data_IF_329303675773
#
_entry.id   IF_329303675773
#
_cell.length_a   1.000
_cell.length_b   1.000
_cell.length_c   1.000
_cell.angle_alpha   90.00
_cell.angle_beta   90.00
_cell.angle_gamma   90.00
#
_symmetry.space_group_name_H-M   'P 1'
#
loop_
_entity.id
_entity.type
_entity.pdbx_description
1 polymer ?
#
# COMPACT_ATOMS: atom_id res chain seq x y z
N UNK A 1 -24.64 -12.47 17.77
CA UNK A 1 -23.38 -11.53 17.29
C UNK A 1 -24.27 -10.10 17.05
N UNK A 2 -24.11 -9.08 17.29
CA UNK A 2 -23.91 -7.65 16.73
C UNK A 2 -23.06 -7.65 15.62
N UNK A 3 -23.80 -7.63 14.61
CA UNK A 3 -23.22 -6.83 13.56
C UNK A 3 -22.85 -5.35 13.36
N UNK A 4 -21.19 -5.49 13.52
CA UNK A 4 -20.52 -4.18 13.50
C UNK A 4 -20.26 -3.74 12.20
N UNK A 5 -21.48 -3.21 11.16
CA UNK A 5 -21.62 -2.76 10.43
C UNK A 5 -20.05 -1.63 10.55
N UNK A 6 -19.91 -1.04 8.71
CA UNK A 6 -18.77 -0.03 8.66
C UNK A 6 -19.09 1.27 9.74
N UNK A 7 -18.30 1.69 10.28
CA UNK A 7 -17.92 3.04 11.10
C UNK A 7 -18.12 3.69 9.57
N UNK A 8 -18.82 5.22 9.92
CA UNK A 8 -18.54 6.27 8.53
C UNK A 8 -16.52 6.42 8.40
N UNK A 9 -16.23 6.31 9.75
CA UNK A 9 -14.57 6.79 9.46
C UNK A 9 -13.97 5.45 8.63
N UNK A 10 -14.16 4.19 8.84
CA UNK A 10 -13.95 3.11 8.19
C UNK A 10 -14.16 2.82 6.79
N UNK A 11 -15.40 3.26 6.48
CA UNK A 11 -15.78 3.52 5.45
C UNK A 11 -15.12 4.86 4.08
N UNK A 12 -15.00 6.21 5.32
CA UNK A 12 -13.74 7.25 4.75
C UNK A 12 -12.69 6.54 4.54
N UNK A 13 -12.05 6.25 5.36
CA UNK A 13 -10.58 5.50 5.33
C UNK A 13 -10.72 4.26 4.09
N UNK A 14 -11.78 3.53 4.00
CA UNK A 14 -11.94 2.67 2.63
C UNK A 14 -11.28 3.16 1.41
N UNK A 15 -12.46 4.17 0.85
CA UNK A 15 -12.36 5.30 -0.05
C UNK A 15 -11.31 5.78 -0.19
N UNK A 16 -10.67 6.53 1.09
CA UNK A 16 -8.89 6.91 0.72
C UNK A 16 -7.97 5.86 -0.12
N UNK A 17 -8.40 4.73 -0.26
CA UNK A 17 -7.64 3.89 -0.84
C UNK A 17 -8.03 3.38 -2.32
N UNK A 18 -9.18 4.33 -3.09
CA UNK A 18 -9.12 4.35 -4.14
C UNK A 18 -8.31 4.76 -4.98
N UNK A 19 -7.24 4.38 -5.85
CA UNK A 19 -6.29 5.03 -6.68
C UNK A 19 -4.86 4.84 -5.91
N UNK A 20 -5.10 3.60 -4.76
CA UNK A 20 -3.61 3.11 -4.61
C UNK A 20 -2.85 2.16 -5.39
N UNK A 21 -1.55 2.34 -5.00
CA UNK A 21 -0.59 1.56 -5.93
C UNK A 21 -0.04 0.82 -4.65
N UNK A 22 0.02 -0.62 -4.60
CA UNK A 22 0.45 -1.66 -3.65
C UNK A 22 1.99 -2.05 -4.10
N UNK A 23 2.59 -2.51 -3.35
CA UNK A 23 3.73 -3.53 -4.05
C UNK A 23 4.41 -4.02 -2.88
N UNK A 24 4.53 -5.28 -3.31
CA UNK A 24 5.66 -6.37 -2.59
C UNK A 24 6.92 -6.18 -2.61
N UNK A 25 7.49 -5.94 -1.13
CA UNK A 25 8.76 -6.05 -0.65
C UNK A 25 10.27 -7.38 -0.61
N UNK A 26 9.07 -8.27 -1.58
CA UNK A 26 9.54 -9.76 -1.33
C UNK A 26 11.15 -9.85 -1.79
N UNK A 27 11.83 -10.37 -1.27
CA UNK A 27 13.33 -10.94 -1.85
C UNK A 27 13.99 -9.66 -2.35
N UNK A 28 13.67 -8.18 -1.34
CA UNK A 28 14.43 -7.03 -1.70
C UNK A 28 15.95 -7.27 -0.82
N UNK A 29 16.71 -6.87 -1.50
CA UNK A 29 18.14 -6.75 -0.42
C UNK A 29 18.01 -5.90 0.56
N UNK A 30 17.31 -5.03 0.22
CA UNK A 30 17.72 -3.57 1.41
C UNK A 30 16.29 -2.56 1.04
N UNK A 31 15.87 -1.72 2.22
CA UNK A 31 15.30 -1.24 1.71
C UNK A 31 15.51 0.43 1.67
N UNK A 32 16.82 0.92 1.35
CA UNK A 32 17.17 1.85 0.01
C UNK A 32 16.17 0.99 -1.08
N UNK A 33 17.34 0.78 -1.98
CA UNK A 33 16.68 -0.23 -3.24
C UNK A 33 15.69 -0.11 -3.25
N UNK A 34 14.74 -0.59 -2.37
CA UNK A 34 13.44 -1.12 -2.70
C UNK A 34 12.69 0.32 -2.49
N UNK A 35 12.59 1.64 -1.64
CA UNK A 35 12.25 2.69 -1.71
C UNK A 35 12.54 3.44 -2.86
N UNK A 36 13.54 3.75 -3.33
CA UNK A 36 14.24 4.12 -4.40
C UNK A 36 12.98 3.59 -6.12
N UNK A 37 13.23 2.11 -5.87
CA UNK A 37 12.48 1.56 -7.19
C UNK A 37 10.42 1.52 -6.86
N UNK A 38 10.41 1.54 -5.50
CA UNK A 38 8.88 1.89 -5.49
C UNK A 38 8.63 3.14 -5.26
N UNK A 39 8.96 4.43 -5.40
CA UNK A 39 9.09 6.00 -5.98
C UNK A 39 8.88 5.91 -7.69
N UNK A 40 9.89 5.09 -8.20
CA UNK A 40 9.93 5.31 -9.52
C UNK A 40 8.51 4.91 -10.17
N UNK A 41 7.76 3.62 -9.33
CA UNK A 41 6.99 2.87 -9.58
C UNK A 41 5.55 3.08 -9.57
N UNK A 42 5.64 4.45 -8.39
CA UNK A 42 4.76 4.90 -8.25
C UNK A 42 4.23 4.37 -6.99
N UNK A 43 4.43 3.75 -6.05
CA UNK A 43 3.68 2.78 -5.48
C UNK A 43 3.35 3.85 -4.22
N UNK A 44 2.54 3.67 -3.93
CA UNK A 44 1.61 4.38 -1.99
C UNK A 44 1.90 3.14 -0.93
N UNK A 45 1.75 2.21 -1.08
CA UNK A 45 1.40 1.14 0.02
C UNK A 45 2.66 0.25 -0.41
N UNK A 46 3.02 -0.37 0.70
CA UNK A 46 3.70 -1.46 0.89
C UNK A 46 2.81 -2.52 1.24
N UNK A 47 2.92 -3.78 0.49
CA UNK A 47 1.90 -4.75 1.05
C UNK A 47 2.99 -5.59 1.98
N UNK A 48 2.90 -6.44 2.89
CA UNK A 48 3.76 -7.29 3.76
C UNK A 48 2.87 -8.39 4.09
N UNK A 49 3.20 -9.78 3.05
CA UNK A 49 2.89 -10.63 2.86
C UNK A 49 3.61 -11.93 3.72
N UNK A 50 4.82 -11.79 3.95
CA UNK A 50 5.84 -13.16 4.13
C UNK A 50 5.60 -13.12 5.76
N UNK A 51 4.98 -12.92 6.49
CA UNK A 51 5.29 -12.77 8.56
C UNK A 51 4.94 -13.54 8.97
N UNK A 52 4.56 -14.98 8.59
CA UNK A 52 4.51 -16.42 8.91
C UNK A 52 5.40 -17.56 8.07
N UNK A 53 5.97 -16.88 7.30
CA UNK A 53 6.87 -17.67 5.76
C UNK A 53 6.15 -18.24 5.01
N UNK A 54 6.95 -19.11 4.35
CA UNK A 54 6.37 -20.37 3.64
C UNK A 54 5.60 -21.26 3.80
N UNK A 55 4.83 -21.44 4.97
CA UNK A 55 4.02 -22.29 5.97
C UNK A 55 4.90 -23.22 6.89
N UNK A 56 6.56 -22.53 7.11
CA UNK A 56 7.18 -23.31 7.93
C UNK A 56 6.94 -21.79 9.16
N UNK A 57 5.94 -22.73 10.19
CA UNK A 57 5.94 -21.85 11.46
C UNK A 57 6.76 -21.35 12.28
N UNK A 58 7.98 -20.46 11.83
CA UNK A 58 9.29 -20.60 11.93
C UNK A 58 9.42 -18.90 12.79
N UNK A 59 8.11 -18.33 11.80
CA UNK A 59 7.76 -16.68 12.33
C UNK A 59 7.63 -16.44 14.51
N UNK A 60 6.79 -17.78 14.91
CA UNK A 60 6.29 -17.72 15.81
C UNK A 60 7.01 -18.48 17.04
N UNK A 61 7.34 -19.70 16.41
CA UNK A 61 8.39 -20.67 17.12
C UNK A 61 9.55 -21.24 17.53
N UNK A 62 10.32 -20.57 16.17
CA UNK A 62 11.68 -21.55 15.67
C UNK A 62 12.76 -20.72 15.46
N UNK A 63 12.99 -19.39 16.03
CA UNK A 63 13.74 -17.81 16.46
C UNK A 63 14.35 -17.52 14.62
N UNK A 64 13.83 -17.97 13.81
CA UNK A 64 13.78 -17.05 12.64
C UNK A 64 12.98 -16.15 12.99
N UNK A 65 13.61 -14.46 13.15
CA UNK A 65 12.90 -13.06 13.42
C UNK A 65 12.33 -12.66 12.17
N UNK A 66 11.31 -13.53 11.83
CA UNK A 66 10.13 -12.95 10.72
C UNK A 66 9.22 -11.84 11.23
N UNK A 67 9.09 -11.75 12.70
CA UNK A 67 8.42 -10.28 12.90
C UNK A 67 9.67 -9.16 12.98
N UNK A 68 11.43 -9.40 13.27
CA UNK A 68 12.16 -8.74 13.46
C UNK A 68 12.25 -7.96 11.05
N UNK A 69 11.93 -8.98 10.56
CA UNK A 69 12.04 -8.80 9.10
C UNK A 69 10.62 -8.25 8.83
N UNK A 70 9.54 -8.05 9.33
CA UNK A 70 8.32 -7.40 9.46
C UNK A 70 8.67 -5.88 10.15
N UNK A 71 9.35 -5.73 10.86
CA UNK A 71 9.79 -4.24 11.75
C UNK A 71 10.69 -3.81 10.35
N UNK A 72 11.62 -4.29 10.18
CA UNK A 72 12.43 -4.04 8.69
C UNK A 72 11.31 -3.46 7.44
N UNK A 73 10.52 -4.02 7.42
CA UNK A 73 9.60 -3.82 5.88
C UNK A 73 8.89 -2.44 6.14
N UNK A 74 8.26 -2.68 7.60
CA UNK A 74 7.63 -1.44 8.10
C UNK A 74 8.77 -0.19 7.60
N UNK A 75 9.80 -0.06 8.47
CA UNK A 75 11.05 1.09 8.67
C UNK A 75 10.64 1.62 6.81
N UNK A 76 10.71 0.66 6.37
CA UNK A 76 11.73 0.87 4.60
C UNK A 76 10.15 1.60 4.08
N UNK A 77 9.19 0.87 4.71
CA UNK A 77 8.52 2.08 3.96
C UNK A 77 8.14 3.75 4.98
N UNK A 78 8.17 3.53 5.98
CA UNK A 78 8.44 4.40 6.55
C UNK A 78 9.33 5.52 6.20
N UNK A 79 10.48 5.79 6.28
CA UNK A 79 11.57 6.03 5.41
C UNK A 79 11.47 6.25 4.19
N UNK A 80 10.70 5.87 3.52
CA UNK A 80 10.22 5.93 1.88
C UNK A 80 8.76 6.93 1.76
N UNK A 81 8.45 7.14 3.26
CA UNK A 81 7.53 8.06 3.24
C UNK A 81 6.00 7.17 2.15
N UNK A 82 6.17 5.98 2.43
CA UNK A 82 4.94 5.14 1.68
C UNK A 82 4.00 4.37 2.93
N UNK A 83 2.70 4.38 2.90
CA UNK A 83 1.92 3.61 3.62
C UNK A 83 2.21 2.29 3.76
N UNK A 84 1.35 1.54 4.72
CA UNK A 84 1.13 -0.05 4.64
C UNK A 84 -0.14 -0.30 4.81
N UNK A 85 0.19 -2.08 4.03
CA UNK A 85 -0.98 -2.78 3.85
C UNK A 85 -0.58 -4.07 4.55
N UNK A 86 -1.11 -4.85 5.95
CA UNK A 86 -0.48 -5.86 6.35
C UNK A 86 -1.81 -7.20 5.87
N UNK A 87 -0.59 -8.32 5.47
CA UNK A 87 -1.66 -9.06 5.11
C UNK A 87 -1.42 -10.16 5.86
N UNK A 88 -2.55 -10.58 6.78
CA UNK A 88 -2.50 -11.45 7.89
C UNK A 88 -3.46 -12.55 6.87
N UNK A 89 -3.48 -12.97 6.15
CA UNK A 89 -3.94 -14.55 5.34
C UNK A 89 -3.15 -15.68 5.27
N UNK A 90 -2.07 -15.43 5.59
CA UNK A 90 -0.73 -16.49 5.18
C UNK A 90 -1.15 -17.08 7.06
N UNK A 91 -1.02 -16.24 7.97
CA UNK A 91 -1.61 -17.23 9.05
C UNK A 91 -2.83 -18.35 9.30
N UNK A 92 -2.79 -18.83 8.42
CA UNK A 92 -3.63 -20.00 7.95
C UNK A 92 -2.55 -20.95 7.82
N UNK A 93 -1.19 -20.78 7.41
CA UNK A 93 -0.58 -22.36 6.85
C UNK A 93 0.35 -22.26 8.27
N UNK A 94 0.23 -21.59 9.10
CA UNK A 94 0.53 -22.48 10.34
C UNK A 94 -0.46 -23.44 11.04
N UNK A 95 -1.59 -23.60 10.81
CA UNK A 95 -2.72 -24.29 11.04
C UNK A 95 -2.77 -25.67 9.70
N UNK A 96 -2.26 -25.48 8.44
CA UNK A 96 -2.02 -26.02 7.34
C UNK A 96 -1.14 -26.95 7.80
N UNK A 97 0.13 -26.67 8.61
CA UNK A 97 1.57 -27.19 8.95
C UNK A 97 1.12 -28.43 10.00
N UNK A 98 0.42 -27.98 10.65
CA UNK A 98 -0.35 -28.81 12.14
C UNK A 98 -1.41 -29.65 11.59
N UNK A 99 -1.93 -29.54 10.17
CA UNK A 99 -2.58 -30.68 9.62
C UNK A 99 -3.61 -30.46 9.76
N UNK A 100 -4.28 -29.12 11.06
CA UNK A 100 -5.63 -28.23 11.05
C UNK A 100 -5.92 -27.59 9.98
N UNK A 101 -7.74 -27.88 9.34
CA UNK A 101 -7.99 -27.28 8.44
C UNK A 101 -8.23 -25.56 9.12
N UNK A 102 -7.66 -24.56 8.39
CA UNK A 102 -8.38 -23.84 8.93
C UNK A 102 -9.52 -23.03 8.94
N UNK A 103 -9.81 -22.96 7.88
CA UNK A 103 -11.69 -23.12 7.28
C UNK A 103 -12.28 -22.98 8.47
N UNK A 104 -12.01 -24.00 9.40
CA UNK A 104 -12.80 -24.14 10.29
C UNK A 104 -12.71 -24.22 12.03
N UNK A 105 -11.71 -22.85 12.12
CA UNK A 105 -10.97 -22.10 12.92
C UNK A 105 -12.17 -20.91 13.75
N UNK A 106 -12.27 -21.23 14.89
CA UNK A 106 -12.93 -20.20 15.32
C UNK A 106 -12.04 -18.86 15.63
N UNK A 107 -13.22 -17.51 15.94
CA UNK A 107 -11.95 -16.34 16.35
C UNK A 107 -10.95 -16.42 17.24
N UNK A 108 -11.28 -17.19 18.56
CA UNK A 108 -10.57 -17.38 19.68
C UNK A 108 -8.97 -17.81 19.15
N UNK A 109 -9.41 -19.03 18.08
CA UNK A 109 -8.04 -19.65 18.04
C UNK A 109 -7.35 -18.70 17.07
N UNK A 110 -7.57 -18.11 16.02
CA UNK A 110 -7.18 -16.83 15.17
C UNK A 110 -6.38 -15.70 16.38
N UNK A 111 -7.08 -15.29 17.35
CA UNK A 111 -6.84 -14.35 18.05
C UNK A 111 -5.49 -14.46 18.77
N UNK A 112 -4.82 -15.28 18.90
CA UNK A 112 -3.33 -15.42 19.65
C UNK A 112 -2.28 -14.89 18.27
N UNK A 113 -2.60 -15.35 17.25
CA UNK A 113 -1.73 -15.06 16.23
C UNK A 113 -1.77 -13.52 15.02
N UNK A 114 -2.96 -13.39 15.68
CA UNK A 114 -3.50 -11.72 14.89
C UNK A 114 -2.66 -10.85 16.43
N UNK A 115 -3.03 -10.95 17.44
CA UNK A 115 -2.54 -10.37 18.23
C UNK A 115 -0.99 -10.22 18.46
N UNK A 116 -0.20 -11.19 18.22
CA UNK A 116 1.06 -11.28 18.04
C UNK A 116 1.49 -9.77 16.97
N UNK A 117 0.87 -10.29 16.20
CA UNK A 117 1.55 -8.83 14.69
C UNK A 117 1.10 -7.81 15.32
N UNK A 118 -0.93 -7.20 15.47
CA UNK A 118 -1.30 -6.27 15.93
C UNK A 118 -1.15 -5.08 16.90
N UNK A 119 -0.78 -5.99 17.84
CA UNK A 119 -0.08 -5.45 19.45
C UNK A 119 1.34 -5.00 19.44
N UNK A 120 2.37 -5.74 18.61
CA UNK A 120 3.26 -5.27 18.47
C UNK A 120 3.26 -3.89 18.25
N UNK A 121 4.77 -3.50 18.98
CA UNK A 121 4.90 -1.88 18.94
C UNK A 121 5.58 -1.60 17.31
N UNK A 122 5.03 -0.67 16.94
CA UNK A 122 5.50 -0.15 15.40
C UNK A 122 7.39 -0.03 15.96
N UNK A 123 8.25 -0.06 15.00
CA UNK A 123 9.56 0.51 15.66
C UNK A 123 10.40 1.47 15.92
N UNK A 124 10.58 1.77 16.86
CA UNK A 124 11.23 2.91 17.38
C UNK A 124 9.69 3.66 18.19
N UNK A 125 8.98 3.12 18.11
CA UNK A 125 7.65 3.79 18.68
C UNK A 125 6.87 2.84 19.77
N UNK A 126 6.56 3.85 20.82
CA UNK A 126 5.46 3.25 21.54
C UNK A 126 3.83 2.97 21.28
N UNK A 127 3.74 2.82 19.75
CA UNK A 127 2.25 2.46 19.05
C UNK A 127 2.53 1.49 18.57
N UNK A 128 1.09 0.75 18.34
CA UNK A 128 1.61 -0.76 18.54
C UNK A 128 0.65 -0.58 16.37
N UNK A 129 1.04 -1.53 15.96
CA UNK A 129 0.91 -1.97 14.38
C UNK A 129 -0.43 -1.49 14.01
N UNK A 130 -1.21 -2.04 14.83
CA UNK A 130 -2.93 -1.17 14.67
C UNK A 130 -3.40 0.05 14.60
N UNK A 131 -2.45 0.91 15.50
CA UNK A 131 -3.01 2.07 15.71
C UNK A 131 -2.21 3.28 14.76
N UNK A 132 -0.72 2.52 14.47
CA UNK A 132 -0.15 3.36 13.61
C UNK A 132 -0.83 3.97 12.60
N UNK A 133 -0.32 5.47 12.09
CA UNK A 133 -1.41 5.89 11.70
C UNK A 133 -1.24 6.07 9.91
N UNK A 134 -0.23 5.08 9.51
CA UNK A 134 0.57 4.54 8.02
C UNK A 134 0.34 3.17 7.96
N UNK A 135 -0.56 2.46 8.97
CA UNK A 135 -1.51 1.04 8.73
C UNK A 135 -2.63 1.47 7.86
N UNK A 136 -2.92 1.27 6.36
CA UNK A 136 -3.74 1.65 5.74
C UNK A 136 -5.08 0.69 5.93
N UNK A 137 -4.62 -0.70 5.84
CA UNK A 137 -5.77 -2.02 5.80
C UNK A 137 -4.93 -3.19 6.23
N UNK A 138 -5.76 -4.11 6.81
CA UNK A 138 -5.48 -5.47 6.86
C UNK A 138 -6.23 -6.55 5.94
N UNK A 139 -5.34 -7.54 5.35
CA UNK A 139 -5.74 -8.02 4.43
C UNK A 139 -5.98 -9.20 5.15
N UNK A 140 -7.24 -10.32 4.61
CA UNK A 140 -7.66 -11.82 5.73
C UNK A 140 -7.64 -12.74 4.76
N UNK A 141 -7.49 -12.42 3.58
CA UNK A 141 -8.09 -13.16 2.47
C UNK A 141 -7.25 -13.94 1.33
N UNK A 142 -5.98 -13.75 1.31
CA UNK A 142 -5.05 -13.75 0.42
C UNK A 142 -4.82 -15.26 -0.70
N UNK A 143 -5.32 -15.67 -1.50
CA UNK A 143 -5.45 -16.64 -2.70
C UNK A 143 -6.05 -17.87 -1.77
N UNK A 144 -7.56 -17.71 -1.20
CA UNK A 144 -8.52 -18.33 -0.41
C UNK A 144 -8.85 -20.24 -1.11
N UNK A 145 -8.65 -21.11 -0.61
CA UNK A 145 -8.81 -22.41 -1.58
C UNK A 145 -9.94 -22.98 -0.67
N UNK A 146 -11.02 -22.33 -1.74
CA UNK A 146 -12.95 -22.54 -1.17
C UNK A 146 -12.80 -23.92 -1.74
N UNK A 147 -12.76 -24.32 -3.33
CA UNK A 147 -13.50 -25.84 -3.56
C UNK A 147 -12.00 -26.40 -4.35
N UNK A 148 -10.71 -25.44 -4.39
CA UNK A 148 -9.94 -25.98 -5.56
C UNK A 148 -8.46 -26.39 -4.47
N UNK A 149 -7.41 -26.82 -4.64
CA UNK A 149 -6.51 -27.32 -3.90
C UNK A 149 -5.74 -28.81 -4.16
N UNK A 150 -4.68 -28.93 -3.69
CA UNK A 150 -3.90 -30.53 -4.02
C UNK A 150 -4.91 -31.35 -3.19
N UNK A 151 -5.76 -32.20 -3.86
CA UNK A 151 -6.42 -32.94 -3.15
C UNK A 151 -6.27 -33.33 -1.46
N UNK A 152 -5.78 -31.98 -0.92
CA UNK A 152 -5.70 -32.37 0.57
C UNK A 152 -7.22 -31.26 1.34
N UNK A 153 -7.52 -32.01 1.54
CA UNK A 153 -9.22 -31.64 2.44
C UNK A 153 -8.63 -30.40 3.94
N UNK A 154 -7.13 -30.43 4.28
CA UNK A 154 -7.18 -29.44 5.56
C UNK A 154 -6.52 -28.13 4.53
N UNK A 155 -6.95 -28.06 3.85
CA UNK A 155 -6.54 -26.63 2.79
C UNK A 155 -7.54 -26.18 2.23
N UNK A 156 -8.67 -27.27 2.23
CA UNK A 156 -10.26 -26.16 1.65
C UNK A 156 -11.20 -26.20 2.57
N UNK A 157 -11.72 -24.96 2.41
CA UNK A 157 -13.17 -24.52 3.04
C UNK A 157 -14.08 -25.94 2.47
N UNK A 158 -13.91 -26.35 1.51
CA UNK A 158 -15.13 -26.76 0.91
C UNK A 158 -16.62 -26.37 0.41
N UNK A 159 -17.22 -25.24 1.39
CA UNK A 159 -18.01 -24.54 0.58
C UNK A 159 -17.98 -22.99 0.58
N UNK A 160 -18.87 -22.00 -0.30
CA UNK A 160 -19.01 -20.70 -0.37
C UNK A 160 -19.01 -20.35 1.20
N UNK A 161 -19.92 -20.99 1.90
CA UNK A 161 -20.83 -20.91 3.27
C UNK A 161 -19.45 -21.22 4.23
N UNK A 162 -18.85 -21.84 4.07
CA UNK A 162 -17.87 -22.47 5.48
C UNK A 162 -16.94 -21.64 4.82
N UNK A 163 -16.37 -20.65 3.76
CA UNK A 163 -15.34 -20.13 3.53
C UNK A 163 -15.84 -18.65 4.09
N UNK A 164 -17.06 -18.06 3.68
CA UNK A 164 -17.37 -17.20 4.27
C UNK A 164 -17.52 -16.86 5.99
N UNK A 165 -17.76 -18.14 6.77
CA UNK A 165 -17.57 -18.24 7.80
C UNK A 165 -16.42 -18.09 8.79
N UNK A 166 -15.49 -18.71 7.83
CA UNK A 166 -14.05 -18.71 8.40
C UNK A 166 -13.74 -16.69 8.31
N UNK A 167 -13.62 -16.62 7.45
CA UNK A 167 -13.66 -14.91 7.09
C UNK A 167 -14.18 -14.22 8.17
N UNK A 168 -15.34 -14.48 8.78
CA UNK A 168 -16.53 -13.77 9.73
C UNK A 168 -15.44 -14.05 10.99
N UNK A 169 -15.16 -15.27 10.97
CA UNK A 169 -14.16 -15.72 12.55
C UNK A 169 -12.89 -14.51 12.33
N UNK A 170 -12.18 -14.63 11.52
CA UNK A 170 -10.96 -13.79 11.26
C UNK A 170 -11.48 -12.75 11.76
N UNK A 171 -12.17 -11.82 11.05
CA UNK A 171 -12.85 -10.09 11.12
C UNK A 171 -13.23 -10.14 12.34
N UNK A 172 -13.75 -11.19 13.22
CA UNK A 172 -14.28 -10.89 14.60
C UNK A 172 -12.87 -11.07 15.47
N UNK A 173 -11.66 -11.81 14.96
CA UNK A 173 -10.58 -12.38 15.74
C UNK A 173 -9.77 -10.82 15.88
N UNK A 174 -9.76 -10.03 14.73
CA UNK A 174 -8.78 -8.95 14.23
C UNK A 174 -9.60 -7.69 15.39
N UNK A 175 -11.03 -7.38 15.24
CA UNK A 175 -12.21 -5.98 15.76
C UNK A 175 -11.84 -6.70 17.38
N UNK A 176 -12.04 -8.01 17.85
CA UNK A 176 -11.42 -8.11 19.53
C UNK A 176 -10.39 -7.16 19.56
N UNK A 177 -9.12 -7.36 19.27
CA UNK A 177 -7.82 -6.56 19.16
C UNK A 177 -7.97 -5.27 19.46
N UNK A 178 -9.05 -4.43 19.03
CA UNK A 178 -9.28 -2.81 18.28
C UNK A 178 -8.94 -2.50 17.78
N UNK A 179 -8.74 -3.35 16.74
CA UNK A 179 -8.15 -2.82 15.36
C UNK A 179 -9.24 -2.35 14.10
N UNK A 180 -9.92 -1.22 14.26
CA UNK A 180 -11.13 -0.19 13.38
C UNK A 180 -10.87 0.36 12.30
N UNK A 181 -9.68 -0.23 11.66
CA UNK A 181 -9.09 0.53 9.87
C UNK A 181 -9.62 -0.65 8.89
N UNK A 182 -9.90 -0.29 7.54
CA UNK A 182 -10.45 -0.99 6.96
C UNK A 182 -10.05 -2.54 6.86
N UNK A 183 -10.95 -3.82 6.33
CA UNK A 183 -10.26 -4.99 6.49
C UNK A 183 -10.38 -4.96 4.88
N UNK A 184 -9.59 -5.91 4.31
CA UNK A 184 -9.66 -6.38 2.81
C UNK A 184 -9.66 -7.78 3.04
N UNK A 185 -10.94 -8.13 1.81
CA UNK A 185 -11.36 -9.54 1.74
C UNK A 185 -11.61 -10.13 0.33
N UNK A 186 -11.43 -11.60 -0.30
CA UNK A 186 -11.48 -11.58 -1.68
C UNK A 186 -10.38 -12.62 -1.92
N UNK A 187 -9.27 -11.60 -2.10
CA UNK A 187 -8.24 -12.08 -2.51
C UNK A 187 -8.45 -13.17 -3.69
N UNK A 188 -8.94 -13.53 -4.78
CA UNK A 188 -9.42 -14.56 -5.66
C UNK A 188 -8.42 -14.37 -6.44
N UNK A 189 -7.84 -15.75 -7.03
CA UNK A 189 -6.95 -15.67 -8.04
C UNK A 189 -7.64 -16.62 -9.32
N UNK A 190 -8.77 -17.22 -8.87
CA UNK A 190 -9.16 -17.70 -10.24
C UNK A 190 -10.62 -17.09 -10.36
N UNK A 191 -10.48 -16.50 -11.36
CA UNK A 191 -11.49 -14.83 -11.60
C UNK A 191 -12.45 -15.65 -12.63
N UNK A 192 -12.12 -16.97 -13.54
CA UNK A 192 -12.67 -17.04 -14.90
C UNK A 192 -13.75 -17.87 -15.33
N UNK A 193 -13.90 -18.43 -16.13
CA UNK A 193 -14.49 -19.34 -16.65
C UNK A 193 -13.75 -20.68 -17.43
N UNK A 194 -12.49 -21.11 -16.58
CA UNK A 194 -11.99 -22.21 -17.54
C UNK A 194 -11.78 -23.26 -16.73
N UNK A 195 -13.23 -23.94 -16.08
CA UNK A 195 -13.49 -25.08 -15.68
C UNK A 195 -12.65 -25.19 -14.03
N UNK A 196 -11.59 -24.48 -13.20
CA UNK A 196 -11.14 -24.82 -12.18
C UNK A 196 -12.07 -23.71 -11.05
N UNK A 197 -13.56 -23.87 -11.24
CA UNK A 197 -13.95 -23.86 -10.08
C UNK A 197 -14.64 -22.23 -9.48
N UNK A 198 -14.27 -21.85 -10.70
CA UNK A 198 -14.91 -20.34 -10.59
C UNK A 198 -16.16 -20.11 -10.32
N UNK A 199 -17.19 -21.02 -11.32
CA UNK A 199 -18.16 -21.11 -11.21
C UNK A 199 -19.20 -21.86 -10.34
N UNK A 200 -18.00 -22.96 -9.94
CA UNK A 200 -18.46 -23.59 -8.90
C UNK A 200 -18.28 -22.89 -7.30
N UNK A 201 -18.02 -21.61 -7.24
CA UNK A 201 -18.25 -20.42 -5.98
C UNK A 201 -19.27 -20.03 -5.88
N UNK A 202 -20.11 -20.04 -7.07
CA UNK A 202 -21.68 -19.65 -7.14
C UNK A 202 -21.63 -18.28 -6.91
N UNK A 203 -22.29 -17.85 -6.11
CA UNK A 203 -21.91 -16.35 -5.62
C UNK A 203 -21.07 -15.73 -4.10
N UNK A 204 -20.10 -16.69 -4.41
CA UNK A 204 -19.24 -16.41 -3.14
C UNK A 204 -18.86 -15.15 -3.35
N UNK A 205 -18.46 -14.41 -5.05
CA UNK A 205 -17.30 -12.96 -4.89
C UNK A 205 -18.67 -11.98 -4.25
N UNK A 206 -20.12 -11.87 -4.91
CA UNK A 206 -21.10 -11.29 -4.30
C UNK A 206 -21.45 -12.00 -2.38
N UNK A 207 -21.31 -12.67 -2.20
CA UNK A 207 -21.29 -12.68 -0.73
C UNK A 207 -20.12 -12.27 -0.05
N UNK A 208 -18.89 -12.45 -0.02
CA UNK A 208 -17.87 -11.75 0.67
C UNK A 208 -17.79 -10.25 -0.05
N UNK A 209 -17.89 -9.73 -1.02
CA UNK A 209 -18.07 -8.28 -1.55
C UNK A 209 -19.38 -7.95 -0.77
N UNK A 210 -20.54 -8.08 -0.05
CA UNK A 210 -21.89 -7.72 0.74
C UNK A 210 -21.62 -7.82 2.33
N UNK A 211 -20.31 -8.41 2.50
CA UNK A 211 -20.08 -8.51 4.05
C UNK A 211 -19.93 -7.58 4.48
N UNK A 212 -20.54 -6.93 5.53
CA UNK A 212 -20.80 -5.38 6.19
C UNK A 212 -19.42 -4.89 7.04
N UNK A 213 -18.57 -6.30 7.31
CA UNK A 213 -17.45 -6.37 8.20
C UNK A 213 -16.41 -6.22 7.15
N UNK A 214 -16.68 -6.60 6.05
CA UNK A 214 -15.16 -6.28 4.64
C UNK A 214 -15.58 -5.05 4.00
N UNK A 215 -14.16 -4.15 4.44
CA UNK A 215 -14.19 -2.86 4.03
C UNK A 215 -13.80 -2.56 2.36
N UNK A 216 -13.06 -3.35 1.94
CA UNK A 216 -12.53 -3.83 0.65
C UNK A 216 -12.55 -5.13 0.19
N UNK A 217 -13.04 -5.22 -1.33
CA UNK A 217 -12.91 -6.20 -2.32
C UNK A 217 -11.72 -6.69 -2.90
N UNK A 218 -11.56 -7.59 -2.75
CA UNK A 218 -9.83 -7.77 -3.41
C UNK A 218 -9.77 -8.82 -4.45
N UNK A 219 -8.44 -9.33 -5.55
CA UNK A 219 -8.65 -10.45 -6.55
C UNK A 219 -6.81 -10.15 -6.68
N UNK A 220 -6.47 -11.29 -7.28
CA UNK A 220 -5.37 -10.88 -7.58
C UNK A 220 -5.48 -11.62 -9.16
N UNK A 221 -4.19 -10.53 -10.08
CA UNK A 221 -3.80 -11.12 -11.32
C UNK A 221 -3.08 -11.58 -11.84
N UNK A 222 -3.04 -12.60 -12.31
CA UNK A 222 -1.86 -13.79 -12.64
C UNK A 222 -2.21 -14.07 -14.13
N UNK A 223 -1.25 -14.03 -14.98
CA UNK A 223 -0.78 -14.72 -16.02
C UNK A 223 -2.07 -14.76 -16.86
N UNK A 224 -2.49 -13.46 -17.60
CA UNK A 224 -3.39 -12.88 -18.36
C UNK A 224 -4.91 -13.07 -18.06
N UNK A 225 -4.99 -11.93 -16.78
CA UNK A 225 -6.44 -12.25 -16.61
C UNK A 225 -7.78 -11.43 -17.70
N UNK A 226 -8.83 -12.18 -18.08
CA UNK A 226 -9.81 -11.90 -18.65
C UNK A 226 -10.65 -9.92 -18.25
N UNK A 227 -9.95 -9.26 -19.05
CA UNK A 227 -10.80 -8.40 -18.68
C UNK A 227 -12.43 -8.31 -18.20
N UNK A 228 -13.01 -9.48 -19.17
CA UNK A 228 -14.37 -9.74 -18.38
C UNK A 228 -15.34 -10.25 -16.98
N UNK A 229 -14.00 -10.83 -16.72
CA UNK A 229 -13.62 -11.35 -15.31
C UNK A 229 -13.60 -9.88 -14.03
N UNK A 230 -12.69 -8.74 -14.33
CA UNK A 230 -12.06 -7.71 -13.60
C UNK A 230 -13.34 -6.88 -13.51
N UNK A 231 -14.43 -6.92 -14.53
CA UNK A 231 -15.44 -6.03 -15.13
C UNK A 231 -16.57 -6.29 -13.97
N UNK A 232 -17.05 -7.99 -14.19
CA UNK A 232 -17.71 -8.91 -13.28
C UNK A 232 -17.38 -7.63 -11.62
N UNK A 233 -16.14 -8.50 -11.34
CA UNK A 233 -15.89 -8.18 -10.15
C UNK A 233 -16.08 -6.73 -9.45
N UNK A 234 -15.53 -5.94 -10.56
CA UNK A 234 -15.95 -4.43 -10.52
C UNK A 234 -17.03 -3.92 -10.06
N UNK A 235 -18.22 -4.66 -10.71
CA UNK A 235 -19.46 -4.57 -10.65
C UNK A 235 -19.76 -5.03 -9.77
N UNK A 236 -19.75 -6.08 -8.92
CA UNK A 236 -20.20 -6.47 -7.55
C UNK A 236 -19.90 -6.18 -6.15
N UNK A 237 -18.86 -5.01 -7.06
CA UNK A 237 -17.84 -4.48 -5.50
C UNK A 237 -18.41 -3.04 -5.28
N UNK A 238 -18.86 -2.45 -6.59
CA UNK A 238 -19.91 -1.50 -6.88
C UNK A 238 -21.19 -1.08 -6.44
N UNK A 239 -21.70 -2.70 -6.44
CA UNK A 239 -23.14 -2.42 -6.11
C UNK A 239 -23.36 -2.82 -4.69
N UNK A 240 -21.95 -3.05 -3.93
CA UNK A 240 -21.90 -3.52 -2.57
C UNK A 240 -21.36 -2.03 -1.90
N UNK A 241 -20.74 -1.28 -2.48
CA UNK A 241 -20.69 0.08 -2.41
C UNK A 241 -18.92 0.31 -1.78
N UNK A 242 -17.94 -0.44 -2.69
CA UNK A 242 -16.46 -0.64 -1.99
C UNK A 242 -15.91 -0.44 -3.21
N UNK A 243 -14.60 -0.32 -2.76
CA UNK A 243 -13.48 -0.65 -3.75
C UNK A 243 -13.27 -2.04 -4.03
N UNK A 244 -12.58 -1.95 -5.47
CA UNK A 244 -12.60 -2.80 -6.15
C UNK A 244 -11.07 -2.73 -6.27
N UNK A 245 -9.99 -3.73 -5.27
CA UNK A 245 -8.13 -3.31 -5.66
C UNK A 245 -7.37 -4.93 -6.08
N UNK A 246 -6.58 -5.01 -6.67
CA UNK A 246 -6.20 -5.80 -7.33
C UNK A 246 -4.38 -5.98 -6.43
N UNK A 247 -4.65 -6.99 -5.31
CA UNK A 247 -3.44 -6.62 -4.41
C UNK A 247 -2.49 -7.29 -5.00
N UNK A 248 -2.45 -8.05 -6.05
CA UNK A 248 -0.76 -8.69 -7.13
C UNK A 248 -1.63 -8.74 -8.30
N UNK A 249 -0.73 -8.05 -8.98
CA UNK A 249 -0.69 -8.23 -10.35
C UNK A 249 0.82 -8.61 -11.13
N UNK A 250 1.00 -9.98 -11.84
CA UNK A 250 2.31 -10.31 -12.08
C UNK A 250 2.04 -11.13 -13.43
N UNK A 251 3.08 -10.85 -13.76
CA UNK A 251 3.61 -12.03 -15.55
C UNK A 251 5.04 -12.61 -15.61
N UNK A 252 5.00 -13.78 -15.11
CA UNK A 252 6.13 -14.97 -14.99
C UNK A 252 6.72 -14.56 -16.30
N UNK A 253 7.73 -14.15 -16.57
CA UNK A 253 8.21 -13.46 -18.26
C UNK A 253 9.72 -13.64 -17.89
N UNK A 254 10.94 -14.08 -18.20
CA UNK A 254 12.00 -13.90 -18.28
C UNK A 254 12.59 -12.63 -19.07
N UNK A 255 11.80 -12.09 -19.86
CA UNK A 255 12.25 -11.02 -20.52
C UNK A 255 11.34 -9.41 -20.44
N UNK A 256 12.56 -8.55 -20.09
CA UNK A 256 12.03 -6.60 -20.35
C UNK A 256 10.69 -6.52 -20.86
N UNK A 257 11.11 -7.21 -22.76
CA UNK A 257 10.26 -7.06 -23.73
C UNK A 257 8.77 -7.91 -23.47
N UNK A 258 8.94 -8.52 -23.35
CA UNK A 258 7.96 -9.80 -23.29
C UNK A 258 6.94 -9.58 -22.43
N UNK A 259 7.54 -9.09 -21.03
CA UNK A 259 6.75 -8.16 -19.35
C UNK A 259 6.37 -6.95 -19.93
N UNK A 260 6.99 -6.51 -20.54
CA UNK A 260 6.44 -5.07 -20.49
C UNK A 260 5.25 -5.08 -21.92
N UNK A 261 5.06 -5.65 -22.87
CA UNK A 261 4.14 -6.06 -23.66
C UNK A 261 2.73 -6.71 -22.99
N UNK A 262 3.05 -7.38 -21.80
CA UNK A 262 1.41 -8.02 -21.01
C UNK A 262 1.15 -7.19 -20.11
N UNK A 263 2.47 -6.21 -19.77
CA UNK A 263 1.75 -4.71 -18.65
C UNK A 263 0.96 -4.09 -19.23
N UNK A 264 1.90 -3.58 -20.70
CA UNK A 264 0.56 -2.30 -21.41
C UNK A 264 -0.47 -3.60 -21.76
N UNK A 265 -0.62 -4.67 -21.84
CA UNK A 265 -2.23 -5.28 -22.49
C UNK A 265 -2.75 -5.15 -21.13
N UNK A 266 -2.23 -5.35 -20.30
CA UNK A 266 -2.67 -5.33 -18.92
C UNK A 266 -3.60 -3.98 -18.19
N UNK A 267 -2.64 -2.53 -19.16
CA UNK A 267 -3.58 -1.47 -18.82
C UNK A 267 -4.26 -1.10 -19.50
N UNK A 268 -4.89 -1.56 -20.86
CA UNK A 268 -6.01 -1.52 -21.42
C UNK A 268 -7.06 -2.25 -20.61
N UNK A 269 -6.62 -3.49 -20.23
CA UNK A 269 -8.06 -4.10 -19.13
C UNK A 269 -8.03 -3.76 -18.17
N UNK A 270 -7.28 -2.54 -17.13
CA UNK A 270 -7.03 -2.14 -16.57
C UNK A 270 -8.22 -1.23 -16.20
N UNK A 271 -7.94 0.13 -17.84
CA UNK A 271 -9.06 1.31 -17.75
C UNK A 271 -10.22 0.67 -17.86
N UNK A 272 -10.24 0.10 -18.43
CA UNK A 272 -11.83 -0.85 -19.32
C UNK A 272 -12.39 -1.51 -17.85
N UNK A 273 -12.00 -1.95 -16.53
CA UNK A 273 -12.44 -2.54 -15.94
C UNK A 273 -13.06 -2.26 -14.65
N UNK A 274 -12.80 -1.16 -14.33
CA UNK A 274 -13.36 -0.24 -12.98
C UNK A 274 -12.70 -0.58 -11.69
N UNK A 275 -11.23 -0.65 -11.55
CA UNK A 275 -10.34 -1.06 -10.46
C UNK A 275 -10.22 0.34 -9.96
N UNK A 276 -10.26 0.17 -8.54
CA UNK A 276 -10.23 1.13 -7.45
C UNK A 276 -8.81 1.19 -7.04
N UNK A 277 -7.77 0.22 -7.52
CA UNK A 277 -6.07 0.15 -6.87
C UNK A 277 -5.84 -1.25 -7.75
N UNK A 278 -4.41 -1.46 -7.76
CA UNK A 278 -3.42 -2.22 -8.20
C UNK A 278 -2.03 -2.48 -7.55
N UNK A 279 -1.72 -3.66 -7.03
CA UNK A 279 -0.53 -4.14 -6.74
C UNK A 279 0.02 -4.94 -7.85
N UNK A 280 1.38 -4.16 -7.50
CA UNK A 280 2.66 -5.26 -7.81
C UNK A 280 3.08 -6.11 -7.64
N UNK A 281 3.20 -7.70 -7.82
CA UNK A 281 3.91 -8.67 -7.53
C UNK A 281 5.12 -8.68 -8.48
N UNK A 282 6.35 -8.39 -8.19
CA UNK A 282 6.62 -7.73 -6.93
C UNK A 282 7.62 -6.45 -7.59
N UNK A 283 8.68 -6.08 -6.66
CA UNK A 283 9.83 -5.10 -7.55
C UNK A 283 10.70 -5.32 -6.18
N UNK A 284 10.69 -6.54 -5.66
CA UNK A 284 11.93 -7.37 -4.83
C UNK A 284 13.01 -7.68 -5.92
N UNK A 285 13.05 -9.14 -5.16
CA UNK A 285 14.15 -10.03 -6.48
C UNK A 285 13.28 -11.58 -6.22
N UNK A 286 12.40 -11.22 -7.04
CA UNK A 286 11.18 -13.20 -6.54
C UNK A 286 10.98 -13.33 -7.80
N UNK A 287 12.17 -13.92 -8.70
CA UNK A 287 11.96 -14.75 -9.94
C UNK A 287 11.72 -13.44 -11.11
N UNK A 288 10.90 -13.85 -12.04
CA UNK A 288 10.69 -13.77 -13.41
C UNK A 288 9.68 -12.93 -13.38
N UNK A 289 9.13 -12.21 -12.15
CA UNK A 289 7.63 -11.61 -11.67
C UNK A 289 7.88 -10.12 -11.76
N UNK A 290 9.04 -9.88 -11.28
CA UNK A 290 9.90 -8.41 -10.52
C UNK A 290 9.58 -7.94 -11.45
N UNK A 291 9.24 -6.51 -11.37
CA UNK A 291 9.54 -5.09 -12.19
C UNK A 291 10.25 -4.62 -11.63
N UNK A 292 11.52 -4.62 -11.93
CA UNK A 292 13.09 -3.55 -11.51
C UNK A 292 13.15 -2.38 -12.56
N UNK A 293 13.10 -1.26 -12.32
CA UNK A 293 13.36 0.00 -13.15
C UNK A 293 14.88 0.10 -13.74
N UNK A 294 15.66 -0.29 -12.76
CA UNK A 294 16.94 -0.08 -12.63
C UNK A 294 17.62 -1.54 -14.35
N UNK A 295 16.92 -2.33 -13.99
CA UNK A 295 17.42 -3.53 -14.63
C UNK A 295 16.11 -4.38 -16.05
N UNK A 296 14.73 -3.33 -15.70
CA UNK A 296 13.78 -3.88 -16.24
C UNK A 296 12.83 -2.53 -16.96
N UNK A 297 13.67 -1.62 -17.53
CA UNK A 297 12.90 -0.22 -17.93
C UNK A 297 11.59 -0.24 -18.66
N UNK A 298 11.57 -0.91 -19.94
CA UNK A 298 10.27 -1.23 -20.19
C UNK A 298 8.80 -1.90 -19.20
N UNK A 299 9.47 -2.79 -18.66
CA UNK A 299 8.37 -3.13 -17.77
C UNK A 299 8.01 -2.52 -16.60
N UNK A 300 9.18 -1.82 -16.39
CA UNK A 300 8.82 -0.30 -15.48
C UNK A 300 7.86 0.78 -16.00
N UNK A 301 8.18 1.49 -17.47
CA UNK A 301 7.33 2.02 -18.17
C UNK A 301 6.04 1.85 -18.34
N UNK A 302 6.38 -0.01 -18.82
CA UNK A 302 4.31 -0.48 -19.07
C UNK A 302 3.59 -0.61 -17.62
N UNK A 303 4.32 -0.72 -16.76
CA UNK A 303 3.57 -0.75 -15.78
C UNK A 303 3.16 0.92 -14.73
N UNK A 304 3.54 1.89 -14.98
CA UNK A 304 3.05 3.30 -14.94
C UNK A 304 1.34 3.42 -15.82
N UNK A 305 1.58 2.76 -17.08
CA UNK A 305 0.81 3.09 -17.81
C UNK A 305 -0.53 2.12 -17.00
N UNK A 306 -0.69 1.20 -16.38
CA UNK A 306 -1.68 0.06 -15.40
C UNK A 306 -1.56 1.53 -14.49
N UNK A 307 -0.81 1.99 -13.60
CA UNK A 307 -1.01 3.08 -13.01
C UNK A 307 -1.65 4.37 -13.37
N UNK A 308 -1.68 4.78 -14.18
CA UNK A 308 -2.39 5.77 -14.99
C UNK A 308 -3.64 5.35 -15.21
N UNK A 309 -3.59 3.98 -15.51
CA UNK A 309 -5.26 3.37 -15.59
C UNK A 309 -5.86 3.82 -14.80
N UNK A 310 -5.83 2.76 -13.62
CA UNK A 310 -5.83 3.15 -12.37
C UNK A 310 -6.17 3.97 -11.92
N UNK A 311 -5.35 5.32 -12.03
CA UNK A 311 -5.60 6.76 -11.52
C UNK A 311 -6.73 7.53 -12.36
N UNK A 312 -6.81 7.21 -13.38
CA UNK A 312 -7.52 7.72 -14.68
C UNK A 312 -9.37 7.95 -14.04
N UNK A 313 -9.64 6.63 -12.65
CA UNK A 313 -10.67 6.44 -12.52
C UNK A 313 -10.85 6.49 -11.29
N UNK A 314 -10.00 8.05 -10.48
CA UNK A 314 -10.75 8.36 -9.13
C UNK A 314 -12.16 9.03 -9.79
N UNK A 315 -13.16 8.90 -9.15
CA UNK A 315 -14.35 10.12 -9.05
C UNK A 315 -13.54 11.59 -9.24
N UNK A 316 -13.98 11.83 -10.01
CA UNK A 316 -13.79 13.23 -10.03
C UNK A 316 -14.30 13.76 -9.10
N UNK A 317 -13.82 14.15 -7.44
CA UNK A 317 -13.97 14.74 -6.79
C UNK A 317 -14.72 16.17 -7.80
N UNK A 318 -15.83 17.05 -7.36
CA UNK A 318 -16.85 17.73 -7.93
C UNK A 318 -16.06 19.13 -8.10
N UNK A 319 -14.87 18.88 -8.16
CA UNK A 319 -13.62 19.75 -8.98
C UNK A 319 -12.50 19.29 -9.79
N UNK A 320 -12.76 19.54 -11.00
CA UNK A 320 -12.58 19.34 -11.99
C UNK A 320 -10.99 17.86 -12.38
N UNK A 321 -10.84 17.35 -13.05
CA UNK A 321 -9.58 16.63 -13.12
C UNK A 321 -8.67 17.13 -13.03
N UNK A 322 -7.65 16.68 -11.54
CA UNK A 322 -6.42 17.32 -11.91
C UNK A 322 -5.79 16.83 -12.37
N UNK A 323 -4.88 17.56 -13.24
CA UNK A 323 -4.12 16.84 -14.27
C UNK A 323 -2.97 16.04 -13.37
N UNK A 324 -1.79 15.01 -14.73
CA UNK A 324 -1.15 14.36 -13.79
C UNK A 324 -0.04 15.35 -12.70
N UNK A 325 0.49 15.70 -11.98
CA UNK A 325 1.05 16.52 -10.66
C UNK A 325 2.29 17.14 -11.59
N UNK A 326 1.72 18.58 -12.42
CA UNK A 326 3.28 19.12 -12.80
C UNK A 326 3.81 19.60 -11.82
N UNK A 327 4.82 19.28 -11.29
CA UNK A 327 5.85 19.09 -10.70
C UNK A 327 6.54 20.94 -11.16
N UNK A 328 5.59 22.07 -10.15
CA UNK A 328 6.33 23.03 -10.53
C UNK A 328 7.43 23.48 -9.74
N UNK A 329 8.76 24.19 -10.83
CA UNK A 329 10.12 24.10 -9.80
C UNK A 329 10.13 25.50 -9.85
N UNK A 330 10.92 25.95 -8.78
CA UNK A 330 11.02 27.45 -7.96
C UNK A 330 12.27 27.65 -7.20
N UNK A 331 12.77 28.42 -7.57
CA UNK A 331 14.09 29.17 -7.08
C UNK A 331 14.08 28.87 -5.48
N UNK A 332 14.54 28.25 -4.68
CA UNK A 332 14.68 29.29 -3.30
C UNK A 332 15.41 30.29 -2.70
N UNK A 333 15.15 30.73 -1.83
CA UNK A 333 15.67 32.05 -0.92
C UNK A 333 17.32 31.97 -0.74
N UNK A 334 18.01 30.19 -0.65
CA UNK A 334 18.78 30.27 -0.04
C UNK A 334 20.49 30.62 -0.89
N UNK A 335 20.34 29.72 -1.62
CA UNK A 335 21.30 29.25 -3.16
C UNK A 335 20.59 30.01 -4.03
N UNK A 336 21.56 30.26 -5.45
CA UNK A 336 20.68 30.91 -6.75
C UNK A 336 20.96 29.24 -7.13
N UNK A 337 21.52 27.90 -6.42
CA UNK A 337 21.28 26.37 -6.76
C UNK A 337 20.33 25.65 -6.51
N UNK A 338 19.82 26.29 -5.49
CA UNK A 338 18.73 25.53 -4.66
C UNK A 338 17.24 25.57 -5.19
N UNK A 339 17.07 24.55 -5.96
CA UNK A 339 15.63 24.35 -7.06
C UNK A 339 14.54 23.37 -5.96
N UNK A 340 13.32 24.27 -5.67
CA UNK A 340 12.36 23.77 -5.10
C UNK A 340 11.33 23.30 -6.51
N UNK A 341 10.96 21.46 -5.95
CA UNK A 341 9.85 21.19 -6.98
C UNK A 341 8.51 21.20 -5.82
N UNK A 342 7.43 21.67 -6.22
CA UNK A 342 5.75 21.41 -5.49
C UNK A 342 5.07 21.07 -6.40
N UNK A 343 3.99 20.46 -6.22
CA UNK A 343 2.44 19.53 -6.57
C UNK A 343 1.79 19.47 -6.25
N UNK A 344 0.22 20.06 -6.25
CA UNK A 344 -0.75 19.26 -5.29
C UNK A 344 -1.06 17.77 -5.43
N UNK A 345 -1.22 17.28 -4.63
CA UNK A 345 -1.64 15.61 -4.33
C UNK A 345 -3.10 15.51 -3.64
N UNK A 346 -3.80 15.39 -4.85
CA UNK A 346 -5.30 15.24 -3.76
C UNK A 346 -5.45 16.43 -2.83
N UNK A 347 -5.72 16.38 -1.91
CA UNK A 347 -5.80 17.48 -0.60
C UNK A 347 -4.31 17.65 -0.17
N UNK A 348 -3.57 17.77 -0.35
CA UNK A 348 -2.15 17.68 0.14
C UNK A 348 -0.75 18.22 -1.06
N UNK A 349 -0.74 19.63 -0.31
CA UNK A 349 0.64 19.68 -0.78
C UNK A 349 1.81 19.28 -0.79
N UNK A 350 2.30 18.74 -1.86
CA UNK A 350 3.81 18.52 -1.73
C UNK A 350 4.76 19.28 -2.28
N UNK A 351 5.91 19.45 -1.32
CA UNK A 351 7.06 20.83 -1.19
C UNK A 351 8.41 19.48 -1.28
N UNK A 352 9.17 19.60 -2.12
CA UNK A 352 10.59 18.98 -1.88
C UNK A 352 11.49 19.53 -2.72
N UNK A 353 13.32 19.38 -2.22
CA UNK A 353 14.35 19.71 -2.87
C UNK A 353 14.30 18.96 -4.49
N UNK A 354 14.79 19.74 -5.42
CA UNK A 354 14.74 18.66 -7.04
C UNK A 354 15.87 17.79 -7.28
N UNK A 355 17.18 17.89 -5.97
CA UNK A 355 18.02 17.26 -6.11
C UNK A 355 18.16 15.91 -6.22
N UNK A 356 18.49 15.15 -6.79
CA UNK A 356 18.54 14.02 -6.83
C UNK A 356 18.91 13.30 -5.12
N UNK A 357 18.92 14.13 -4.41
CA UNK A 357 19.60 13.63 -3.19
C UNK A 357 18.93 13.63 -2.08
N UNK A 358 17.74 14.82 -2.30
CA UNK A 358 16.95 15.50 -1.19
C UNK A 358 17.89 16.18 -0.12
N UNK A 359 18.87 16.89 -0.70
CA UNK A 359 19.50 17.75 0.38
C UNK A 359 19.81 19.65 -0.03
N UNK A 360 19.37 20.42 1.22
CA UNK A 360 19.79 21.33 0.94
C UNK A 360 20.57 21.93 1.27
N UNK A 361 21.36 23.29 0.95
CA UNK A 361 22.30 23.67 2.26
C UNK A 361 21.70 24.95 3.11
N UNK A 362 21.75 24.90 4.24
CA UNK A 362 20.97 25.78 5.40
C UNK A 362 22.19 26.68 5.97
N UNK A 363 21.92 27.77 6.21
CA UNK A 363 22.53 28.81 6.85
C UNK A 363 22.28 28.78 8.07
N UNK A 364 23.76 28.76 8.52
CA UNK A 364 24.43 28.58 10.57
C UNK A 364 23.60 28.59 10.83
N UNK A 365 22.49 29.81 11.05
CA UNK A 365 21.58 29.84 12.40
C UNK A 365 20.57 30.57 12.07
N UNK A 366 18.85 30.10 12.96
CA UNK A 366 17.71 31.01 13.17
C UNK A 366 16.52 30.62 12.44
N UNK A 367 15.77 31.37 12.26
CA UNK A 367 14.15 30.83 10.94
C UNK A 367 14.92 31.45 9.97
N UNK A 368 14.77 31.09 8.99
CA UNK A 368 15.07 31.53 7.62
C UNK A 368 13.82 30.74 6.10
N UNK A 369 13.39 31.96 5.21
CA UNK A 369 12.59 31.55 4.45
C UNK A 369 12.89 30.62 3.22
N UNK A 370 12.85 29.70 3.22
CA UNK A 370 13.50 28.65 2.24
C UNK A 370 12.85 28.67 0.59
N UNK A 371 11.66 29.00 0.92
CA UNK A 371 11.20 29.10 -0.57
C UNK A 371 9.36 29.52 -0.66
N UNK A 372 9.15 30.58 -1.19
CA UNK A 372 7.63 30.98 -1.61
C UNK A 372 6.84 29.90 -2.55
N UNK A 373 5.52 28.93 -2.40
CA UNK A 373 5.19 27.94 -3.26
C UNK A 373 4.25 28.98 -4.21
N UNK A 374 4.43 29.11 -5.28
CA UNK A 374 3.93 29.47 -6.24
C UNK A 374 2.29 29.37 -6.72
N UNK A 375 2.21 30.82 -6.66
CA UNK A 375 0.28 30.89 -6.96
C UNK A 375 -0.30 29.67 -7.84
N UNK A 376 0.41 29.28 -8.92
CA UNK A 376 -0.01 28.63 -10.04
C UNK A 376 0.29 26.84 -9.16
N UNK A 377 0.84 26.56 -8.01
CA UNK A 377 0.67 25.84 -7.36
C UNK A 377 -0.91 25.39 -6.88
N UNK A 378 -1.02 26.21 -6.00
CA UNK A 378 -1.93 25.91 -4.54
C UNK A 378 -2.76 27.36 -5.25
N UNK A 379 -3.04 28.26 -6.05
CA UNK A 379 -4.16 29.12 -6.06
C UNK A 379 -4.56 29.84 -4.67
N UNK A 380 -5.73 29.71 -4.44
CA UNK A 380 -6.36 30.10 -3.02
C UNK A 380 -5.83 29.70 -1.64
N UNK A 381 -5.93 28.14 -1.96
CA UNK A 381 -5.62 26.94 -0.88
C UNK A 381 -4.57 27.29 -0.14
N UNK A 382 -4.63 26.90 1.09
CA UNK A 382 -3.75 27.30 1.93
C UNK A 382 -3.29 25.69 3.08
N UNK A 383 -2.11 25.58 2.75
CA UNK A 383 -1.51 24.40 3.56
C UNK A 383 -1.96 24.86 5.40
N UNK A 384 -1.98 23.41 5.45
CA UNK A 384 -1.90 23.29 7.53
C UNK A 384 -0.15 23.70 7.35
N UNK A 385 -0.46 24.15 8.26
CA UNK A 385 1.08 24.32 9.12
C UNK A 385 1.39 22.47 9.47
N UNK A 386 2.81 22.42 8.62
CA UNK A 386 3.14 21.18 9.34
C UNK A 386 4.80 21.42 9.50
N UNK A 387 5.59 20.12 10.10
CA UNK A 387 6.65 20.55 10.45
C UNK A 387 7.35 19.27 10.41
N UNK A 388 8.29 19.15 9.82
CA UNK A 388 9.27 17.83 9.51
C UNK A 388 11.38 18.24 10.29
N UNK A 389 11.55 16.72 10.23
CA UNK A 389 13.11 16.89 10.97
C UNK A 389 13.73 17.14 9.72
N UNK A 390 14.90 17.99 10.17
CA UNK A 390 15.89 17.84 9.19
C UNK A 390 17.02 16.99 9.68
N UNK A 391 17.58 15.97 8.89
CA UNK A 391 18.32 15.33 9.46
C UNK A 391 20.07 16.18 8.54
N UNK A 392 21.16 16.00 9.30
CA UNK A 392 22.48 15.89 8.41
C UNK A 392 22.71 14.85 7.76
N UNK A 393 23.43 14.70 6.61
CA UNK A 393 23.90 14.30 5.76
C UNK A 393 24.55 12.60 6.12
N UNK A 394 25.40 12.61 7.60
CA UNK A 394 25.45 11.14 8.18
C UNK A 394 24.21 10.52 8.78
N UNK A 395 22.76 11.43 8.61
CA UNK A 395 21.84 10.32 9.72
C UNK A 395 21.31 11.12 10.85
N UNK A 396 22.37 11.84 11.38
CA UNK A 396 22.10 12.80 12.72
C UNK A 396 21.56 13.65 12.73
N UNK A 397 20.63 14.16 13.84
CA UNK A 397 19.57 15.07 13.90
C UNK A 397 20.29 16.20 14.80
N UNK A 398 20.06 17.46 14.96
CA UNK A 398 20.52 18.88 15.47
C UNK A 398 19.64 19.24 16.06
N UNK A 399 18.10 18.67 15.94
CA UNK A 399 16.97 19.64 16.16
C UNK A 399 17.09 20.73 15.15
N UNK A 400 17.01 20.44 14.09
CA UNK A 400 17.04 21.58 13.11
C UNK A 400 15.59 21.33 12.05
N UNK A 401 14.83 21.89 11.99
CA UNK A 401 13.71 21.31 11.20
C UNK A 401 13.06 22.55 9.95
N UNK A 402 12.04 21.64 8.94
CA UNK A 402 11.69 22.68 8.01
C UNK A 402 10.10 22.58 7.80
N UNK A 403 9.06 23.32 7.72
CA UNK A 403 7.90 23.76 8.11
C UNK A 403 7.04 24.63 7.00
N UNK A 404 6.32 23.94 6.41
CA UNK A 404 5.46 24.60 5.43
C UNK A 404 4.28 25.43 6.22
N UNK A 405 4.17 26.58 5.58
CA UNK A 405 3.07 27.36 6.74
C UNK A 405 1.77 27.96 5.76
N UNK A 406 0.80 28.27 6.12
CA UNK A 406 -0.42 28.60 5.70
C UNK A 406 -0.58 29.77 4.78
N UNK A 407 0.84 30.71 5.04
CA UNK A 407 0.69 31.74 4.33
C UNK A 407 1.68 31.44 2.56
N UNK A 408 1.49 30.04 2.51
CA UNK A 408 2.76 29.04 1.16
C UNK A 408 4.20 29.24 1.32
N UNK A 409 4.47 29.71 2.49
CA UNK A 409 6.40 29.79 2.68
C UNK A 409 6.63 28.98 3.09
N UNK A 410 7.51 28.05 3.22
CA UNK A 410 8.49 27.07 3.63
C UNK A 410 9.79 27.54 4.66
N UNK A 411 9.97 27.23 5.75
CA UNK A 411 10.67 28.01 6.38
C UNK A 411 11.87 27.00 7.54
N UNK A 412 13.45 27.09 7.05
CA UNK A 412 14.11 26.53 8.32
C UNK A 412 13.85 26.54 9.46
N UNK A 413 14.14 25.91 10.25
CA UNK A 413 14.03 26.46 11.79
C UNK A 413 15.88 26.04 11.69
N UNK A 414 16.69 26.41 12.14
CA UNK A 414 18.24 26.14 12.37
C UNK A 414 18.64 26.12 13.86
N UNK A 415 18.90 25.00 14.54
CA UNK A 415 19.80 25.70 16.24
C UNK A 415 21.03 26.47 15.99
N UNK A 416 21.64 27.06 16.99
CA UNK A 416 22.71 27.67 16.99
C UNK A 416 24.38 26.71 16.79
N UNK A 417 24.99 27.09 15.37
CA UNK A 417 26.00 26.16 15.11
C UNK A 417 25.74 25.02 14.29
N UNK A 418 24.25 24.78 13.80
CA UNK A 418 23.35 23.50 12.71
C UNK A 418 23.65 24.10 11.15
N UNK A 419 24.43 24.95 10.80
CA UNK A 419 24.19 25.27 9.68
C UNK A 419 24.63 24.11 8.46
N UNK A 420 24.68 24.37 7.54
CA UNK A 420 25.81 23.01 6.21
C UNK A 420 24.51 22.12 5.68
N UNK A 421 25.42 21.25 5.08
CA UNK A 421 24.28 20.73 3.95
C UNK A 421 22.93 19.67 4.77
N UNK A 422 21.85 19.23 4.64
CA UNK A 422 21.10 18.73 5.52
C UNK A 422 20.20 18.05 4.28
N UNK A 423 19.81 16.68 4.60
CA UNK A 423 18.49 15.69 4.15
C UNK A 423 17.29 16.95 4.21
N UNK A 424 16.46 16.72 3.40
CA UNK A 424 15.13 17.27 3.29
C UNK A 424 14.08 16.12 3.13
N UNK A 425 13.50 16.10 3.47
CA UNK A 425 12.71 15.01 2.74
C UNK A 425 11.51 15.98 1.81
N UNK A 426 10.57 15.09 1.40
CA UNK A 426 9.94 15.33 0.34
C UNK A 426 8.35 15.83 1.86
N UNK A 427 8.25 17.14 1.72
CA UNK A 427 6.84 17.46 2.80
C UNK A 427 5.29 17.42 1.96
N UNK A 428 4.36 16.80 2.90
CA UNK A 428 3.01 16.74 2.83
C UNK A 428 2.25 17.76 3.55
N UNK A 429 1.87 18.72 3.14
CA UNK A 429 0.84 19.62 4.25
C UNK A 429 -0.40 19.32 3.67
N UNK A 430 -1.72 18.75 4.57
CA UNK A 430 -2.67 18.52 3.93
C UNK A 430 -3.31 20.65 3.47
N UNK A 431 -4.13 20.38 2.81
CA UNK A 431 -4.73 22.10 2.49
C UNK A 431 -6.29 22.14 3.34
N UNK A 432 -6.08 23.27 4.30
CA UNK A 432 -7.03 23.71 4.78
C UNK A 432 -9.22 23.83 3.73
#
# INVERSE_FOLDING_TARGET
MATMGPTEERKRRSEALRGCVIASANGAPDGKLWAQRARQLGVTHMRITDLFGDGTAQALNNGGDKLGELDAKVRWARDANIRFWLDLSYVRNLFIKEKVNPYYKTWQEWLPYFREVLWRDFPDSNVSYQDYPTLDCVALAGEPMVLWGDNNPVQQAGSADQYVWSLLQQVEAVRRLGYDGPIAAGGFIHLGSDGQGRDAHGDLFDQVARMPEVDVFTAHGYDNPSGDAFRNLARIATQAGKPFILEEVGFNDGTDDAKAAKLSAFADVASLSGLNGVGLWNIGQYGDFDVRPDTGPKSAAAWLQVVDAVGARRPASTGGAAPAPEWTTFPGDMTPSDTFIASLYGHALCVGPRSEWGTVTLPNVGQKRVATIPPAVLGDAKPQRTCYPLLKTDGTSDGATVEVWPNKTVISNIPAGGGGKRVMPMMYAPLA
#
